data_IF_708648884850
#
_entry.id   IF_708648884850
#
_cell.length_a   1.000
_cell.length_b   1.000
_cell.length_c   1.000
_cell.angle_alpha   90.00
_cell.angle_beta   90.00
_cell.angle_gamma   90.00
#
_symmetry.space_group_name_H-M   'P 1'
#
loop_
_entity.id
_entity.type
_entity.pdbx_description
1 polymer ?
#
# COMPACT_ATOMS: atom_id res chain seq x y z
N UNK A 1 -33.03 -13.44 10.20
CA UNK A 1 -32.36 -12.01 10.69
C UNK A 1 -30.96 -12.17 11.19
N UNK A 2 -30.08 -11.51 10.99
CA UNK A 2 -28.86 -12.04 11.87
C UNK A 2 -28.75 -10.14 12.41
N UNK A 3 -28.36 -10.48 13.69
CA UNK A 3 -28.16 -9.37 14.34
C UNK A 3 -26.62 -8.58 14.19
N UNK A 4 -26.57 -7.80 13.72
CA UNK A 4 -25.27 -6.84 13.51
C UNK A 4 -25.12 -6.45 14.89
N UNK A 5 -24.02 -7.22 15.66
CA UNK A 5 -23.39 -7.13 17.22
C UNK A 5 -22.58 -5.95 16.30
N UNK A 6 -23.06 -4.82 16.85
CA UNK A 6 -21.65 -3.86 16.82
C UNK A 6 -21.07 -4.00 18.27
N UNK A 7 -19.86 -4.80 18.53
CA UNK A 7 -19.58 -4.83 19.29
C UNK A 7 -18.43 -3.33 19.95
N UNK A 8 -18.95 -3.15 20.64
CA UNK A 8 -18.51 -1.18 21.39
C UNK A 8 -17.30 -1.70 22.23
N UNK A 9 -16.43 -1.35 21.12
CA UNK A 9 -15.02 -1.21 21.32
C UNK A 9 -14.54 -0.21 22.63
N UNK A 10 -13.99 -0.81 23.76
CA UNK A 10 -13.73 0.28 24.71
C UNK A 10 -12.67 1.32 24.75
N UNK A 11 -13.12 2.50 25.09
CA UNK A 11 -12.24 3.21 24.90
C UNK A 11 -10.62 3.54 25.09
N UNK A 12 -10.27 2.39 25.54
CA UNK A 12 -8.86 1.95 25.92
C UNK A 12 -8.48 1.36 24.73
N UNK A 13 -9.08 0.08 24.09
CA UNK A 13 -9.04 -0.60 23.14
C UNK A 13 -8.90 0.48 21.54
N UNK A 14 -9.78 1.58 21.47
CA UNK A 14 -9.64 2.19 20.57
C UNK A 14 -8.17 3.45 20.58
N UNK A 15 -8.15 3.66 21.87
CA UNK A 15 -7.18 4.76 22.27
C UNK A 15 -5.47 3.88 21.49
N UNK A 16 -5.35 2.54 21.69
CA UNK A 16 -4.68 1.40 22.10
C UNK A 16 -4.23 1.64 20.11
N UNK A 17 -5.69 1.04 19.55
CA UNK A 17 -4.99 1.07 18.07
C UNK A 17 -5.30 2.09 17.10
N UNK A 18 -5.90 3.50 17.61
CA UNK A 18 -5.44 4.70 17.29
C UNK A 18 -3.74 4.87 17.45
N UNK A 19 -3.05 4.60 18.12
CA UNK A 19 -1.68 4.85 18.79
C UNK A 19 -1.04 3.83 18.18
N UNK A 20 -1.27 2.94 18.13
CA UNK A 20 -0.46 1.94 16.51
C UNK A 20 -0.76 2.67 15.53
N UNK A 21 -1.66 2.96 15.18
CA UNK A 21 -1.72 3.41 13.47
C UNK A 21 -1.21 4.86 13.63
N UNK A 22 -1.24 5.72 14.53
CA UNK A 22 -0.20 6.84 14.66
C UNK A 22 1.06 6.56 14.09
N UNK A 23 1.25 5.59 15.19
CA UNK A 23 3.04 4.95 15.39
C UNK A 23 3.71 4.70 14.33
N UNK A 24 3.26 3.71 13.50
CA UNK A 24 3.01 3.62 12.23
C UNK A 24 3.20 4.53 10.66
N UNK A 25 2.19 5.18 11.31
CA UNK A 25 2.33 6.20 9.79
C UNK A 25 3.43 7.47 9.66
N UNK A 26 3.42 7.61 11.50
CA UNK A 26 5.08 8.97 11.83
C UNK A 26 6.32 7.72 11.31
N UNK A 27 6.30 6.60 11.38
CA UNK A 27 7.39 5.64 11.48
C UNK A 27 7.86 5.59 9.97
N UNK A 28 6.33 5.90 9.13
CA UNK A 28 7.03 5.20 7.57
C UNK A 28 6.90 6.21 7.04
N UNK A 29 6.58 7.86 7.42
CA UNK A 29 7.12 9.22 6.83
C UNK A 29 8.30 8.79 7.41
N UNK A 30 8.64 8.56 8.56
CA UNK A 30 10.56 8.59 9.02
C UNK A 30 11.35 8.01 8.16
N UNK A 31 10.68 6.74 7.31
CA UNK A 31 11.59 5.88 6.69
C UNK A 31 11.61 6.63 5.07
N UNK A 32 10.59 7.11 4.22
CA UNK A 32 10.01 7.02 2.65
C UNK A 32 10.81 8.81 3.17
N UNK A 33 10.67 10.02 4.09
CA UNK A 33 10.89 11.36 3.74
C UNK A 33 9.08 11.95 4.04
N UNK A 34 9.55 13.52 4.43
CA UNK A 34 8.34 14.17 4.62
C UNK A 34 7.19 14.14 3.14
N UNK A 35 7.82 13.59 2.05
CA UNK A 35 6.74 13.52 1.14
C UNK A 35 5.63 12.97 1.04
N UNK A 36 4.21 13.42 1.43
CA UNK A 36 3.13 12.88 1.36
C UNK A 36 2.52 12.38 0.09
N UNK A 37 3.31 11.39 -0.65
CA UNK A 37 2.97 10.80 -2.01
C UNK A 37 2.88 9.44 -1.41
N UNK A 38 3.11 8.80 -0.34
CA UNK A 38 3.33 7.65 0.44
C UNK A 38 1.62 6.84 0.54
N UNK A 39 1.24 8.16 1.39
CA UNK A 39 -0.23 7.77 2.11
C UNK A 39 -1.30 8.13 0.95
N UNK A 40 -0.85 8.71 -0.10
CA UNK A 40 -2.13 8.73 -1.49
C UNK A 40 -2.63 7.50 -2.01
N UNK A 41 -3.77 7.49 -2.01
CA UNK A 41 -4.82 6.15 -2.25
C UNK A 41 -3.74 5.85 -3.44
N UNK A 42 -4.00 4.35 -4.39
CA UNK A 42 -3.40 3.67 -5.46
C UNK A 42 -1.76 3.66 -5.32
N UNK A 43 -0.84 4.48 -4.75
CA UNK A 43 0.14 4.61 -4.88
C UNK A 43 0.62 2.85 -4.16
N UNK A 44 1.07 2.65 -5.55
CA UNK A 44 1.96 0.79 -4.64
C UNK A 44 3.07 0.64 -3.82
N UNK A 45 3.24 0.14 -2.82
CA UNK A 45 4.07 0.02 -1.81
C UNK A 45 5.73 0.57 -2.69
N UNK A 46 6.13 -0.46 -4.09
CA UNK A 46 7.27 -0.75 -4.57
C UNK A 46 7.86 0.87 -5.00
N UNK A 47 6.44 1.47 -5.75
CA UNK A 47 6.71 2.81 -5.74
C UNK A 47 7.17 3.88 -4.55
N UNK A 48 6.00 3.71 -3.44
CA UNK A 48 6.27 4.54 -2.61
C UNK A 48 7.78 4.45 -1.71
N UNK A 49 8.36 3.59 -1.99
CA UNK A 49 9.95 2.94 -1.29
C UNK A 49 10.62 4.02 -2.52
N UNK A 50 10.62 3.85 -3.70
CA UNK A 50 11.33 4.55 -4.48
C UNK A 50 11.45 6.24 -4.60
N UNK A 51 10.22 6.66 -4.10
CA UNK A 51 10.08 8.19 -4.40
C UNK A 51 11.09 7.90 -3.08
N UNK A 52 11.92 9.79 -3.42
CA UNK A 52 12.34 10.27 -2.85
C UNK A 52 14.33 10.00 -2.99
N UNK A 53 13.80 8.71 -3.67
CA UNK A 53 15.60 8.32 -3.19
C UNK A 53 15.88 8.82 -5.14
N UNK A 54 17.13 9.55 -5.36
CA UNK A 54 17.45 10.39 -6.51
C UNK A 54 18.33 9.04 -7.17
N UNK A 55 17.94 9.88 -8.34
CA UNK A 55 17.90 8.95 -9.72
C UNK A 55 19.44 8.13 -10.27
N UNK A 56 19.70 8.84 -9.91
CA UNK A 56 21.47 8.91 -9.96
C UNK A 56 22.13 8.75 -8.96
N UNK A 57 22.08 8.22 -7.71
CA UNK A 57 22.50 7.89 -6.78
C UNK A 57 23.22 6.57 -6.48
N UNK A 58 24.85 6.24 -6.64
CA UNK A 58 25.45 5.21 -6.67
C UNK A 58 24.88 4.01 -5.50
N UNK A 59 24.31 4.89 -4.49
CA UNK A 59 23.83 4.09 -3.44
C UNK A 59 22.28 3.57 -3.56
N UNK A 60 21.27 3.92 -4.71
CA UNK A 60 20.26 3.55 -4.69
C UNK A 60 19.70 2.52 -4.56
N UNK A 61 20.34 1.33 -5.10
CA UNK A 61 20.28 -0.03 -4.55
C UNK A 61 20.14 0.13 -3.04
N UNK A 62 21.46 0.17 -2.72
CA UNK A 62 21.10 0.03 -1.38
C UNK A 62 20.16 0.60 -0.32
N UNK A 63 19.98 1.90 -0.61
CA UNK A 63 18.87 2.66 -0.17
C UNK A 63 17.76 2.00 -0.17
N UNK A 64 17.06 1.80 -1.37
CA UNK A 64 16.46 0.65 -1.76
C UNK A 64 16.62 -0.71 -0.62
N UNK A 65 16.90 -1.22 -1.22
CA UNK A 65 16.82 -2.55 0.13
C UNK A 65 16.89 -2.13 1.42
N UNK A 66 17.37 -0.87 2.08
CA UNK A 66 17.79 -0.88 3.18
C UNK A 66 16.32 0.02 3.56
N UNK A 67 15.41 0.57 2.68
CA UNK A 67 14.23 0.93 3.07
C UNK A 67 12.99 -0.57 2.99
N UNK A 68 13.15 -0.66 2.70
CA UNK A 68 12.32 -2.25 2.10
C UNK A 68 12.58 -2.91 3.82
N UNK A 69 13.89 -3.25 4.18
CA UNK A 69 14.57 -3.80 5.41
C UNK A 69 13.16 -3.37 6.71
N UNK A 70 13.68 -1.37 6.78
CA UNK A 70 13.05 -0.66 7.86
C UNK A 70 11.35 -0.75 7.76
N UNK A 71 10.65 -1.18 6.39
CA UNK A 71 9.34 -1.15 6.14
C UNK A 71 9.28 -2.39 6.57
N UNK A 72 9.57 -3.75 6.24
CA UNK A 72 9.21 -5.01 6.90
C UNK A 72 9.14 -4.93 8.89
N UNK A 73 10.40 -4.59 9.08
CA UNK A 73 10.62 -4.43 10.47
C UNK A 73 9.54 -3.46 11.02
N UNK A 74 9.39 -2.47 10.47
CA UNK A 74 7.71 -1.54 11.10
C UNK A 74 6.51 -2.38 10.67
N UNK A 75 6.63 -3.00 9.73
CA UNK A 75 4.97 -3.91 9.29
C UNK A 75 4.74 -4.78 10.66
N UNK A 76 5.52 -5.63 10.83
CA UNK A 76 5.89 -6.17 11.92
C UNK A 76 5.33 -5.91 13.14
N UNK A 77 6.12 -4.71 13.77
CA UNK A 77 5.81 -4.06 14.93
C UNK A 77 4.81 -3.62 14.57
N UNK A 78 4.08 -2.93 13.84
CA UNK A 78 2.64 -2.42 13.43
C UNK A 78 1.87 -3.70 13.77
N UNK A 79 1.67 -5.20 13.38
CA UNK A 79 0.92 -6.12 13.69
C UNK A 79 0.70 -6.24 14.86
N UNK A 80 1.60 -6.32 15.82
CA UNK A 80 1.93 -6.79 17.12
C UNK A 80 1.41 -5.36 18.02
N UNK A 81 1.69 -4.42 17.65
CA UNK A 81 1.17 -3.64 18.36
C UNK A 81 -0.51 -3.60 18.07
N UNK A 82 -0.89 -3.87 16.92
CA UNK A 82 -2.41 -3.83 16.75
C UNK A 82 -3.07 -4.93 17.53
N UNK A 83 -2.22 -6.86 17.43
CA UNK A 83 -2.69 -7.91 18.23
C UNK A 83 -2.67 -7.64 19.74
N UNK A 84 -1.91 -6.97 20.57
CA UNK A 84 -1.80 -6.45 21.75
C UNK A 84 -2.87 -5.71 22.68
N UNK A 85 -3.71 -4.30 21.07
CA UNK A 85 -4.86 -3.92 21.79
C UNK A 85 -6.10 -4.70 22.04
N UNK A 86 -6.10 -5.97 21.67
CA UNK A 86 -7.05 -6.87 22.04
C UNK A 86 -9.12 -6.66 21.19
N UNK A 87 -8.79 -5.57 20.40
CA UNK A 87 -10.12 -5.85 19.62
C UNK A 87 -9.53 -6.52 18.03
N UNK A 88 -10.49 -7.27 17.98
CA UNK A 88 -9.81 -8.85 16.62
C UNK A 88 -10.61 -7.67 15.32
N UNK A 89 -11.36 -6.90 15.51
CA UNK A 89 -12.65 -6.40 14.62
C UNK A 89 -12.08 -5.25 13.77
N UNK A 90 -11.90 -4.52 14.58
CA UNK A 90 -10.37 -3.05 14.31
C UNK A 90 -9.20 -3.74 13.65
N UNK A 91 -8.35 -4.12 14.76
CA UNK A 91 -7.59 -4.75 14.24
C UNK A 91 -7.37 -5.57 13.01
N UNK A 92 -8.11 -6.45 12.64
CA UNK A 92 -7.95 -7.06 11.45
C UNK A 92 -8.47 -6.67 10.07
N UNK A 93 -9.39 -5.29 10.39
CA UNK A 93 -9.61 -4.46 9.35
C UNK A 93 -8.17 -3.77 9.21
N UNK A 94 -7.31 -3.06 9.97
CA UNK A 94 -6.24 -2.33 9.86
C UNK A 94 -4.93 -3.05 9.18
N UNK A 95 -5.05 -4.37 9.63
CA UNK A 95 -3.89 -5.57 9.01
C UNK A 95 -4.04 -5.75 7.28
N UNK A 96 -5.30 -6.08 7.11
CA UNK A 96 -6.42 -5.91 6.26
C UNK A 96 -5.73 -5.17 5.08
N UNK A 97 -5.11 -3.72 5.52
CA UNK A 97 -5.22 -2.58 4.59
C UNK A 97 -3.53 -2.65 4.88
N UNK A 98 -2.65 -3.30 5.32
CA UNK A 98 -1.27 -3.55 5.43
C UNK A 98 -0.93 -5.00 4.27
N UNK A 99 -1.79 -5.85 3.50
CA UNK A 99 -1.60 -6.90 2.77
C UNK A 99 -0.71 -6.84 1.77
N UNK A 100 -0.49 -5.52 0.88
CA UNK A 100 -0.12 -5.45 0.26
C UNK A 100 1.50 -4.86 1.08
N UNK A 101 2.05 -4.44 1.64
CA UNK A 101 3.59 -4.51 2.20
C UNK A 101 3.53 -5.87 2.66
N UNK A 102 2.89 -6.54 3.34
CA UNK A 102 3.34 -8.15 4.20
C UNK A 102 3.09 -8.75 2.72
N UNK A 103 2.91 -8.39 1.87
CA UNK A 103 3.45 -9.65 0.46
C UNK A 103 4.51 -9.19 -0.05
N UNK A 104 5.15 -8.10 0.09
CA UNK A 104 6.30 -7.96 -0.42
C UNK A 104 7.48 -8.18 0.54
N UNK A 105 7.10 -7.95 1.97
CA UNK A 105 7.86 -8.40 2.92
C UNK A 105 8.04 -9.60 3.62
N UNK A 106 7.17 -10.88 2.89
CA UNK A 106 7.35 -11.86 2.55
C UNK A 106 7.92 -11.74 1.47
N UNK A 107 7.82 -12.01 0.27
CA UNK A 107 8.46 -12.13 -0.83
C UNK A 107 9.83 -11.71 -0.63
N UNK A 108 10.29 -10.04 0.07
CA UNK A 108 11.85 -10.28 0.71
C UNK A 108 12.31 -11.28 1.26
N UNK A 109 11.78 -11.91 2.60
CA UNK A 109 12.10 -12.84 3.22
C UNK A 109 11.98 -14.23 2.80
N UNK A 110 11.14 -14.55 1.63
CA UNK A 110 11.21 -16.10 1.88
C UNK A 110 11.87 -16.24 0.12
N UNK A 111 12.28 -14.87 -0.82
CA UNK A 111 13.27 -14.86 -1.92
C UNK A 111 14.33 -13.87 -1.99
N UNK A 112 15.11 -13.71 -0.93
CA UNK A 112 15.88 -12.54 -0.24
C UNK A 112 16.72 -12.93 -1.51
N UNK A 113 17.58 -14.18 -1.62
CA UNK A 113 18.64 -14.02 -3.13
C UNK A 113 18.19 -13.22 -4.13
N UNK A 114 16.69 -13.88 -4.73
CA UNK A 114 16.27 -13.27 -6.30
C UNK A 114 15.77 -11.47 -5.82
N UNK A 115 15.32 -11.16 -4.78
CA UNK A 115 14.61 -9.90 -4.18
C UNK A 115 16.06 -9.00 -4.44
N UNK A 116 17.08 -8.99 -3.63
CA UNK A 116 18.46 -8.62 -4.04
C UNK A 116 19.19 -8.58 -4.93
N UNK A 117 19.10 -9.79 -5.61
CA UNK A 117 19.98 -9.87 -7.06
C UNK A 117 19.51 -9.59 -8.67
N UNK A 118 18.00 -9.48 -8.37
CA UNK A 118 17.18 -8.96 -9.52
C UNK A 118 16.01 -7.90 -9.36
N UNK A 119 15.31 -8.21 -8.29
CA UNK A 119 14.22 -7.29 -8.40
C UNK A 119 14.38 -6.09 -8.18
N UNK A 120 15.32 -5.49 -6.75
CA UNK A 120 15.70 -4.50 -6.10
C UNK A 120 16.22 -3.95 -7.17
N UNK A 121 17.51 -4.07 -8.20
CA UNK A 121 18.56 -3.33 -8.91
C UNK A 121 17.30 -3.32 -10.05
N UNK A 122 16.25 -4.12 -10.57
CA UNK A 122 15.80 -3.62 -11.46
C UNK A 122 14.94 -2.92 -11.58
N UNK A 123 13.60 -2.39 -10.00
CA UNK A 123 12.87 -1.69 -9.54
C UNK A 123 13.68 -0.12 -9.45
N UNK A 124 15.11 -0.52 -9.22
CA UNK A 124 15.93 0.82 -8.34
C UNK A 124 16.34 1.48 -10.30
N UNK A 125 15.85 0.54 -10.98
CA UNK A 125 16.80 1.25 -12.45
C UNK A 125 15.44 1.90 -13.20
N UNK A 126 14.59 0.56 -13.29
CA UNK A 126 13.53 1.35 -14.31
C UNK A 126 11.83 1.65 -13.16
N UNK A 127 12.23 1.37 -12.16
CA UNK A 127 10.53 1.54 -11.24
C UNK A 127 10.23 2.81 -11.41
N UNK A 128 10.93 4.18 -11.80
CA UNK A 128 10.28 5.33 -11.71
C UNK A 128 9.76 5.73 -13.04
N UNK A 129 10.00 4.51 -14.24
CA UNK A 129 9.23 5.01 -15.80
C UNK A 129 8.28 4.44 -15.59
N UNK A 130 8.09 3.11 -14.95
CA UNK A 130 6.98 2.02 -14.51
C UNK A 130 5.94 3.12 -13.63
N UNK A 131 6.51 3.91 -12.95
CA UNK A 131 5.67 5.10 -11.88
C UNK A 131 5.13 5.55 -12.64
N UNK A 132 5.74 5.98 -13.95
CA UNK A 132 5.35 7.21 -14.40
C UNK A 132 3.59 7.25 -15.47
N UNK A 133 4.42 5.51 -15.95
CA UNK A 133 3.39 5.28 -16.77
C UNK A 133 2.14 4.91 -16.15
N UNK A 134 2.07 4.21 -14.79
CA UNK A 134 1.02 3.95 -13.79
C UNK A 134 0.62 5.30 -13.21
N UNK A 135 1.05 6.57 -13.18
CA UNK A 135 0.85 7.58 -12.06
C UNK A 135 -0.49 8.42 -13.21
N UNK A 136 -0.14 8.20 -14.41
CA UNK A 136 -1.55 8.66 -15.35
C UNK A 136 -3.22 7.81 -14.82
N UNK A 137 -2.47 6.26 -15.24
CA UNK A 137 -4.16 5.60 -14.92
C UNK A 137 -4.18 5.72 -13.35
N UNK A 138 -3.40 6.11 -12.36
CA UNK A 138 -3.82 6.16 -11.11
C UNK A 138 -4.83 6.97 -10.93
N UNK A 139 -4.54 8.24 -11.63
CA UNK A 139 -4.72 9.79 -11.67
C UNK A 139 -6.40 9.55 -11.89
N UNK A 140 -6.71 8.94 -13.31
CA UNK A 140 -7.85 8.73 -13.47
C UNK A 140 -8.22 7.52 -12.77
N UNK A 141 -8.04 6.88 -12.27
CA UNK A 141 -8.83 5.96 -11.05
C UNK A 141 -9.04 6.58 -10.22
N UNK A 142 -8.21 7.45 -9.08
CA UNK A 142 -8.62 8.64 -8.49
C UNK A 142 -9.96 9.51 -8.77
N UNK A 143 -10.01 9.94 -9.97
CA UNK A 143 -11.09 10.81 -10.41
C UNK A 143 -12.44 9.47 -10.54
N UNK A 144 -11.78 8.84 -10.93
CA UNK A 144 -13.02 7.75 -11.18
C UNK A 144 -13.75 7.57 -9.80
N UNK A 145 -13.09 7.09 -9.09
CA UNK A 145 -13.40 7.26 -8.09
C UNK A 145 -14.14 8.17 -7.20
N UNK A 146 -13.49 9.40 -7.11
CA UNK A 146 -14.08 10.73 -6.56
C UNK A 146 -15.61 10.74 -6.70
N UNK A 147 -15.77 10.84 -8.16
CA UNK A 147 -17.14 11.30 -8.88
C UNK A 147 -17.98 9.95 -8.70
N UNK A 148 -17.56 8.91 -8.02
CA UNK A 148 -18.84 8.18 -7.78
C UNK A 148 -19.10 8.18 -6.41
N UNK A 149 -18.06 8.68 -5.21
CA UNK A 149 -18.60 9.19 -4.49
C UNK A 149 -19.54 10.58 -4.00
N UNK A 150 -19.26 11.23 -5.01
CA UNK A 150 -19.55 12.29 -5.57
C UNK A 150 -21.31 12.67 -5.73
N UNK A 151 -21.00 10.87 -6.87
CA UNK A 151 -22.72 11.20 -7.66
C UNK A 151 -23.43 10.30 -7.15
N UNK A 152 -22.82 10.08 -5.63
CA UNK A 152 -23.98 9.01 -4.94
C UNK A 152 -23.61 7.58 -5.38
N UNK A 153 -25.06 7.35 -4.76
CA UNK A 153 -25.45 5.90 -4.98
C UNK A 153 -26.41 5.74 -6.11
N UNK A 154 -26.84 6.10 -6.75
CA UNK A 154 -27.84 6.16 -7.89
C UNK A 154 -27.11 6.36 -9.36
N UNK A 155 -25.42 6.57 -9.63
CA UNK A 155 -24.94 6.29 -10.62
C UNK A 155 -24.04 5.64 -10.15
N UNK A 156 -23.92 4.14 -9.68
CA UNK A 156 -23.28 3.36 -9.02
C UNK A 156 -22.48 2.66 -10.27
N UNK A 157 -23.56 2.11 -10.87
CA UNK A 157 -23.48 1.13 -11.86
C UNK A 157 -22.77 2.01 -13.45
N UNK A 158 -22.48 2.91 -13.63
CA UNK A 158 -21.69 3.52 -14.61
C UNK A 158 -20.62 4.09 -14.32
N UNK A 159 -20.18 4.27 -12.91
CA UNK A 159 -18.84 5.02 -12.14
C UNK A 159 -18.18 3.35 -11.86
N UNK A 160 -18.59 2.24 -11.86
CA UNK A 160 -18.24 0.69 -11.28
C UNK A 160 -17.87 0.34 -12.58
N UNK A 161 -18.56 0.31 -13.56
CA UNK A 161 -17.85 -0.31 -15.33
C UNK A 161 -16.07 0.49 -15.61
N UNK A 162 -16.49 1.95 -15.18
CA UNK A 162 -15.30 2.74 -15.38
C UNK A 162 -14.44 2.75 -14.93
N UNK A 163 -14.14 2.31 -13.46
CA UNK A 163 -13.78 1.86 -12.64
C UNK A 163 -12.98 0.57 -12.88
N UNK A 164 -13.91 -0.51 -13.35
CA UNK A 164 -13.73 -2.10 -13.49
C UNK A 164 -12.94 -2.25 -14.89
N UNK A 165 -13.01 -1.47 -15.95
CA UNK A 165 -12.62 -0.91 -16.88
C UNK A 165 -10.52 -0.57 -17.27
N UNK A 166 -10.79 0.68 -16.44
CA UNK A 166 -9.58 0.75 -15.74
C UNK A 166 -8.35 0.08 -14.89
N UNK A 167 -9.19 -0.66 -13.92
CA UNK A 167 -8.29 -1.74 -13.60
C UNK A 167 -8.25 -3.40 -14.61
N UNK A 168 -9.15 -3.09 -14.68
CA UNK A 168 -8.46 -4.16 -16.14
C UNK A 168 -7.46 -4.04 -17.00
N UNK A 169 -7.54 -2.57 -17.58
CA UNK A 169 -6.23 -2.19 -18.52
C UNK A 169 -5.17 -1.71 -17.96
N UNK A 170 -5.04 -1.60 -15.95
CA UNK A 170 -3.90 -1.76 -15.51
C UNK A 170 -3.53 -3.18 -15.32
N UNK A 171 -4.23 -3.90 -15.16
CA UNK A 171 -3.61 -5.70 -15.11
C UNK A 171 -3.81 -5.96 -16.46
N UNK A 172 -3.55 -5.43 -17.58
CA UNK A 172 -3.02 -5.87 -19.02
C UNK A 172 -1.96 -5.27 -19.07
N UNK A 173 -2.09 -4.23 -18.87
CA UNK A 173 -0.88 -2.84 -18.77
C UNK A 173 0.98 -3.84 -17.70
N UNK A 174 0.22 -4.14 -16.98
CA UNK A 174 1.47 -4.56 -16.07
C UNK A 174 1.17 -6.31 -16.22
N UNK A 175 1.13 -6.77 -17.40
CA UNK A 175 1.11 -8.29 -17.87
C UNK A 175 0.87 -9.33 -17.08
N UNK A 176 -0.04 -8.91 -16.16
CA UNK A 176 -0.79 -10.00 -15.20
C UNK A 176 -2.15 -10.29 -15.48
N UNK A 177 -2.87 -9.69 -16.90
CA UNK A 177 -3.80 -9.74 -16.89
C UNK A 177 -3.71 -11.67 -18.15
N UNK A 178 -3.85 -13.12 -17.75
CA UNK A 178 -3.98 -13.59 -18.42
C UNK A 178 -4.64 -13.83 -19.81
N UNK A 179 -4.46 -13.76 -20.97
CA UNK A 179 -4.97 -13.18 -22.38
C UNK A 179 -6.12 -14.33 -22.51
N UNK A 180 -7.27 -13.24 -22.15
CA UNK A 180 -8.31 -13.63 -23.13
C UNK A 180 -8.62 -12.83 -24.01
#
# INVERSE_FOLDING_TARGET
MTSVQISVISYQQLACILRCKDGNMNSMEHILGSNTHWDKGFVTPLQAILIGLPKTSRHRINSFAQRIENICKLNAEFANCINSCGDQNIGHILLKGQISWTSICDAYHYNTGDFLSFIIPCWSRYGNDVVTLCATQTTALQHAASNLVDSGIKMVNEHLDDLCKLAKKITILAGLGEGQ
#
